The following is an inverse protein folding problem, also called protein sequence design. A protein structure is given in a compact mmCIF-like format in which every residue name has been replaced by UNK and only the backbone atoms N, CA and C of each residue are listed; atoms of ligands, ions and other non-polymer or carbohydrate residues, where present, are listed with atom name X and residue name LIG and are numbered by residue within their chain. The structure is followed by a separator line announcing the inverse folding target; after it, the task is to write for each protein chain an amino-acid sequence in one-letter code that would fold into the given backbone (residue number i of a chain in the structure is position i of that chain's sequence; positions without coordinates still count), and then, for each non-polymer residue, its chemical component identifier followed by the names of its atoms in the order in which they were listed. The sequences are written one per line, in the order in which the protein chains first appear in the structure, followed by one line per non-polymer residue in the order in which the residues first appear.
data_IF_276648673856
#
_entry.id   IF_276648673856
#
_cell.length_a   1.000
_cell.length_b   1.000
_cell.length_c   1.000
_cell.angle_alpha   90.00
_cell.angle_beta   90.00
_cell.angle_gamma   90.00
#
_symmetry.space_group_name_H-M   'P 1'
#
loop_
_entity.id
_entity.type
_entity.pdbx_description
1 polymer ?
#
# COMPACT_ATOMS: atom_id res chain seq x y z
N UNK A 1 -6.56 23.34 -18.43
CA UNK A 1 -7.10 22.22 -17.35
C UNK A 1 -7.37 20.43 -18.15
N UNK A 2 -7.74 20.40 -19.04
CA UNK A 2 -7.99 19.06 -20.00
C UNK A 2 -6.60 18.92 -20.13
N UNK A 3 -5.33 19.23 -20.19
CA UNK A 3 -4.28 18.71 -20.32
C UNK A 3 -3.67 18.59 -19.59
N UNK A 4 -3.61 19.07 -18.08
CA UNK A 4 -3.33 18.32 -17.57
C UNK A 4 -4.02 17.68 -16.35
N UNK A 5 -5.72 17.51 -16.92
CA UNK A 5 -6.17 16.01 -16.79
C UNK A 5 -5.32 14.97 -17.48
N UNK A 6 -4.94 15.06 -18.82
CA UNK A 6 -4.82 13.84 -19.40
C UNK A 6 -3.33 13.61 -19.48
N UNK A 7 -2.53 14.46 -18.71
CA UNK A 7 -0.94 14.23 -18.09
C UNK A 7 -1.40 13.30 -16.89
N UNK A 8 -2.26 13.68 -16.01
CA UNK A 8 -2.50 13.04 -14.84
C UNK A 8 -3.05 11.93 -14.92
N UNK A 9 -3.45 11.58 -15.96
CA UNK A 9 -4.00 9.95 -16.43
C UNK A 9 -3.34 9.25 -16.71
N UNK A 10 -2.47 9.96 -17.43
CA UNK A 10 -1.10 9.02 -17.82
C UNK A 10 0.07 8.87 -17.25
N UNK A 11 0.00 9.81 -16.32
CA UNK A 11 1.19 9.71 -14.79
C UNK A 11 0.53 8.58 -13.93
N UNK A 12 -0.91 8.48 -13.89
CA UNK A 12 -1.43 8.01 -13.22
C UNK A 12 -1.66 6.25 -13.44
N UNK A 13 -1.34 6.30 -14.32
CA UNK A 13 -1.59 5.12 -15.08
C UNK A 13 0.22 4.22 -15.12
N UNK A 14 0.92 4.91 -15.03
CA UNK A 14 2.27 4.88 -15.23
C UNK A 14 2.47 4.38 -13.26
N UNK A 15 2.39 5.44 -12.68
CA UNK A 15 2.16 4.86 -11.58
C UNK A 15 1.28 3.76 -10.76
N UNK A 16 0.43 3.53 -11.25
CA UNK A 16 0.08 2.44 -10.57
C UNK A 16 0.57 1.62 -10.93
N UNK A 17 1.60 1.04 -12.41
CA UNK A 17 2.29 0.28 -12.59
C UNK A 17 3.34 -0.02 -11.42
N UNK A 18 4.06 0.86 -11.47
CA UNK A 18 4.99 0.87 -10.60
C UNK A 18 4.37 0.63 -9.31
N UNK A 19 3.24 0.92 -8.10
CA UNK A 19 2.53 0.51 -7.22
C UNK A 19 2.40 -0.54 -7.29
N UNK A 20 2.03 -2.03 -8.43
CA UNK A 20 1.75 -3.50 -8.52
C UNK A 20 3.11 -3.77 -8.21
N UNK A 21 4.38 -3.48 -8.82
CA UNK A 21 5.67 -4.03 -8.29
C UNK A 21 6.19 -3.78 -7.74
N UNK A 22 5.97 -2.75 -6.87
CA UNK A 22 6.31 -2.41 -5.57
C UNK A 22 5.68 -3.60 -4.60
N UNK A 23 4.53 -3.63 -4.46
CA UNK A 23 3.88 -4.13 -4.04
C UNK A 23 4.04 -5.98 -4.17
N UNK A 24 4.31 -6.53 -4.76
CA UNK A 24 4.64 -7.50 -5.00
C UNK A 24 6.11 -8.44 -4.54
N UNK A 25 6.45 -7.55 -3.56
CA UNK A 25 7.64 -8.26 -3.47
C UNK A 25 7.40 -8.02 -1.56
N UNK A 26 7.19 -9.36 -0.74
CA UNK A 26 7.00 -9.62 0.17
C UNK A 26 7.70 -8.84 1.54
N UNK A 27 8.90 -8.68 1.11
CA UNK A 27 9.81 -7.76 2.06
C UNK A 27 9.13 -6.21 2.15
N UNK A 28 9.07 -5.46 0.83
CA UNK A 28 8.30 -4.22 0.63
C UNK A 28 7.08 -4.21 1.37
N UNK A 29 5.84 -5.17 0.88
CA UNK A 29 4.87 -5.00 2.16
C UNK A 29 5.26 -5.00 3.71
N UNK A 30 6.17 -5.57 3.92
CA UNK A 30 6.71 -5.80 5.50
C UNK A 30 7.39 -4.34 5.88
N UNK A 31 7.93 -4.04 5.05
CA UNK A 31 7.89 -2.77 5.25
C UNK A 31 7.29 -1.27 5.36
N UNK A 32 6.12 -1.66 4.43
CA UNK A 32 5.07 -0.50 4.44
C UNK A 32 4.34 -0.85 5.57
N UNK A 33 3.78 -2.10 6.06
CA UNK A 33 3.62 -2.53 7.54
C UNK A 33 4.16 -2.10 8.55
N UNK A 34 5.51 -1.83 9.15
CA UNK A 34 6.20 -1.00 9.37
C UNK A 34 6.24 0.42 9.56
N UNK A 35 5.83 0.90 8.58
CA UNK A 35 5.87 2.38 8.34
C UNK A 35 4.24 2.78 8.98
N UNK A 36 3.69 1.90 8.70
CA UNK A 36 2.33 1.77 9.11
C UNK A 36 2.16 2.14 10.47
N UNK A 37 2.93 1.03 10.99
CA UNK A 37 2.96 1.60 12.22
C UNK A 37 3.65 2.57 13.17
N UNK A 38 4.69 2.14 12.69
CA UNK A 38 5.26 3.82 12.82
C UNK A 38 5.94 4.82 11.67
N UNK A 39 5.48 5.89 11.88
CA UNK A 39 5.65 6.74 10.53
C UNK A 39 6.44 7.79 10.97
N UNK A 40 7.12 8.07 9.53
CA UNK A 40 8.48 8.84 10.21
C UNK A 40 9.78 8.23 10.44
N UNK A 41 10.26 6.91 10.36
CA UNK A 41 11.48 6.21 10.88
C UNK A 41 12.62 6.87 9.53
N UNK A 42 13.57 6.83 10.17
CA UNK A 42 14.80 6.81 9.24
C UNK A 42 15.16 4.98 9.00
N UNK A 43 16.23 5.33 8.20
CA UNK A 43 16.86 4.28 7.82
C UNK A 43 17.77 3.25 8.41
N UNK A 44 17.78 3.95 9.58
CA UNK A 44 18.62 2.90 10.61
C UNK A 44 17.45 2.14 11.21
N UNK A 45 16.17 2.93 11.81
CA UNK A 45 15.08 2.26 12.28
C UNK A 45 14.55 1.44 11.97
N UNK A 46 14.61 1.62 10.20
CA UNK A 46 13.62 0.51 9.96
C UNK A 46 14.83 -0.46 9.86
N UNK A 47 16.12 -0.63 9.52
CA UNK A 47 16.93 -1.76 9.42
C UNK A 47 17.03 -2.51 10.31
N UNK A 48 16.91 -2.19 12.07
CA UNK A 48 16.68 -2.53 13.18
C UNK A 48 15.68 -3.81 13.28
N UNK A 49 14.35 -3.50 12.28
CA UNK A 49 13.06 -3.54 12.30
C UNK A 49 13.06 -5.10 11.43
N UNK A 50 13.80 -5.04 10.39
CA UNK A 50 13.74 -6.15 9.10
C UNK A 50 14.34 -6.66 9.34
N UNK A 51 14.94 -8.62 8.64
CA UNK A 51 16.27 -8.75 8.70
C UNK A 51 16.42 -8.88 7.54
N UNK A 52 16.60 -7.75 7.63
CA UNK A 52 17.25 -7.61 5.83
C UNK A 52 18.80 -6.69 6.09
N UNK A 53 19.36 -6.88 4.81
CA UNK A 53 20.89 -6.26 4.80
C UNK A 53 20.23 -4.43 5.03
N UNK A 54 21.24 -3.81 5.11
CA UNK A 54 21.05 -2.03 4.79
C UNK A 54 20.75 -1.86 3.32
N UNK A 55 21.67 -2.57 2.45
CA UNK A 55 21.86 -2.34 1.03
C UNK A 55 20.24 -2.75 0.67
N UNK A 56 19.66 -4.35 1.09
CA UNK A 56 18.60 -4.56 0.95
C UNK A 56 17.38 -3.56 1.16
N UNK A 57 17.39 -3.34 2.12
CA UNK A 57 16.74 -2.02 2.85
C UNK A 57 16.26 -0.50 1.77
N UNK A 58 17.20 -0.07 1.37
CA UNK A 58 18.13 1.22 0.79
C UNK A 58 16.97 0.59 -0.29
N UNK A 59 17.38 -0.31 -1.10
CA UNK A 59 17.04 -0.75 -2.85
C UNK A 59 15.21 -0.76 -2.17
N UNK A 60 14.72 -1.15 -1.55
CA UNK A 60 13.25 -1.45 -1.78
C UNK A 60 12.90 -0.36 -1.44
N UNK A 61 13.29 0.71 -0.46
CA UNK A 61 13.16 1.89 -0.10
C UNK A 61 12.72 3.34 -1.63
N UNK A 62 13.78 2.57 -2.23
CA UNK A 62 13.89 3.19 -3.08
C UNK A 62 12.95 2.89 -4.23
N UNK A 63 12.21 1.88 -4.51
CA UNK A 63 11.19 1.22 -5.07
C UNK A 63 9.94 1.82 -4.87
N UNK A 64 10.27 1.78 -3.10
CA UNK A 64 8.90 2.03 -2.50
C UNK A 64 8.41 3.80 -3.04
N UNK A 65 9.70 4.83 -3.08
CA UNK A 65 9.32 5.75 -3.44
C UNK A 65 9.42 6.56 -4.63
N UNK A 66 9.74 6.05 -5.66
CA UNK A 66 9.44 5.56 -7.19
C UNK A 66 8.13 5.20 -7.71
N UNK A 67 7.76 4.24 -6.65
CA UNK A 67 6.27 4.31 -6.49
C UNK A 67 5.22 5.50 -5.68
N UNK A 68 5.44 6.15 -5.48
CA UNK A 68 4.92 7.62 -4.47
C UNK A 68 4.14 6.55 -3.30
N UNK A 69 4.63 5.30 -2.41
CA UNK A 69 4.24 5.19 -1.80
C UNK A 69 4.76 5.22 -0.04
N UNK A 70 5.90 5.47 -0.41
CA UNK A 70 6.99 6.36 0.91
C UNK A 70 7.44 7.67 0.67
N UNK A 71 7.22 8.43 1.23
CA UNK A 71 7.68 10.27 0.40
C UNK A 71 8.90 10.18 1.76
N UNK A 72 10.03 10.30 1.39
CA UNK A 72 11.22 10.70 2.30
C UNK A 72 11.20 12.17 2.35
N UNK A 73 11.28 12.56 3.80
CA UNK A 73 11.53 13.89 4.11
C UNK A 73 12.49 14.26 5.00
N UNK A 74 13.20 15.48 4.94
CA UNK A 74 14.33 15.88 5.70
C UNK A 74 14.05 16.63 7.03
N UNK A 75 14.26 16.06 8.21
CA UNK A 75 14.48 16.61 9.27
C UNK A 75 15.64 16.69 10.27
N UNK A 76 16.11 18.43 9.86
CA UNK A 76 17.47 18.46 10.15
C UNK A 76 18.38 17.42 9.61
N UNK A 77 19.28 17.16 9.85
CA UNK A 77 20.51 16.18 9.30
C UNK A 77 19.33 14.62 9.00
N UNK A 78 18.20 14.09 9.50
CA UNK A 78 17.61 12.63 9.49
C UNK A 78 16.97 13.00 7.88
N UNK A 79 16.75 11.95 7.78
CA UNK A 79 16.05 11.34 6.61
C UNK A 79 14.79 10.76 7.19
N UNK A 80 13.54 11.35 7.34
CA UNK A 80 12.54 10.52 7.41
C UNK A 80 11.57 9.71 6.64
N UNK A 81 11.09 8.64 6.48
CA UNK A 81 9.68 7.46 5.82
C UNK A 81 8.85 7.92 6.23
N UNK A 82 8.08 8.62 5.46
CA UNK A 82 6.30 8.13 5.11
C UNK A 82 6.00 7.39 4.97
N UNK A 83 5.01 6.83 5.04
CA UNK A 83 3.89 6.49 4.33
C UNK A 83 2.80 7.18 3.53
N UNK A 84 2.96 7.25 2.35
CA UNK A 84 2.00 8.29 1.42
C UNK A 84 0.42 6.78 0.88
N UNK A 85 -0.41 6.92 1.96
CA UNK A 85 -1.33 6.16 1.32
C UNK A 85 -2.26 6.63 0.02
N UNK A 86 -1.96 7.70 -0.36
CA UNK A 86 -2.78 8.41 -1.71
C UNK A 86 -3.14 7.23 -2.77
N UNK A 87 -2.13 6.58 -3.54
CA UNK A 87 -1.59 5.24 -4.23
C UNK A 87 -2.81 4.26 -4.44
N UNK A 88 -2.35 3.84 -2.75
CA UNK A 88 -3.92 2.95 -2.90
C UNK A 88 -4.98 3.27 -2.71
N UNK A 89 -5.11 4.34 -1.82
CA UNK A 89 -6.68 4.85 -1.82
C UNK A 89 -7.37 5.33 -3.73
N UNK A 90 -6.25 5.57 -4.27
CA UNK A 90 -6.88 5.69 -5.99
C UNK A 90 -6.62 4.10 -6.23
N UNK A 91 -5.88 3.43 -6.27
CA UNK A 91 -6.22 1.87 -7.08
C UNK A 91 -7.80 1.56 -5.98
N UNK A 92 -8.50 1.52 -4.80
CA UNK A 92 -9.06 1.01 -3.93
C UNK A 92 -10.57 1.97 -4.52
N UNK A 93 -10.57 3.13 -5.37
CA UNK A 93 -11.82 4.00 -5.31
C UNK A 93 -11.81 3.28 -6.76
N UNK A 94 -10.78 2.98 -7.99
CA UNK A 94 -10.90 2.73 -9.07
C UNK A 94 -11.06 1.61 -9.02
N UNK A 95 -11.26 0.12 -8.60
CA UNK A 95 -11.30 -1.25 -8.34
C UNK A 95 -12.25 -1.10 -7.61
N UNK A 96 -12.08 -0.98 -6.48
CA UNK A 96 -12.78 -1.67 -5.21
C UNK A 96 -14.14 -1.12 -4.89
N UNK A 97 -14.35 0.10 -4.92
CA UNK A 97 -15.02 1.14 -4.94
C UNK A 97 -16.64 0.83 -5.97
N UNK A 98 -16.00 0.31 -7.34
CA UNK A 98 -17.24 0.31 -8.01
C UNK A 98 -17.60 -1.22 -7.95
N UNK A 99 -17.16 -1.99 -7.49
CA UNK A 99 -17.61 -3.52 -6.80
C UNK A 99 -18.00 -3.74 -5.77
N UNK A 100 -17.90 -2.78 -5.44
CA UNK A 100 -18.21 -2.91 -3.75
C UNK A 100 -19.53 -2.95 -3.01
N UNK A 101 -20.62 -2.81 -3.69
CA UNK A 101 -22.24 -3.40 -3.13
C UNK A 101 -21.71 -4.65 -4.08
N UNK A 102 -21.39 -5.03 -5.12
CA UNK A 102 -22.15 -6.75 -5.47
C UNK A 102 -20.63 -7.15 -4.45
N UNK A 103 -19.31 -6.76 -4.18
CA UNK A 103 -18.84 -7.79 -3.07
C UNK A 103 -19.38 -7.63 -1.55
N UNK A 104 -19.64 -6.88 -1.35
CA UNK A 104 -20.87 -6.91 -0.32
C UNK A 104 -21.70 -7.69 0.02
N UNK A 105 -22.63 -7.80 -1.03
CA UNK A 105 -23.80 -8.61 -1.47
C UNK A 105 -23.19 -9.95 -1.23
N UNK A 106 -21.92 -10.52 -2.01
CA UNK A 106 -21.33 -11.50 -1.75
C UNK A 106 -21.19 -12.06 -0.58
N UNK A 107 -19.99 -11.28 0.05
CA UNK A 107 -19.82 -11.80 1.29
C UNK A 107 -20.73 -11.74 2.39
N UNK A 108 -22.09 -11.27 2.13
CA UNK A 108 -23.49 -11.66 2.93
C UNK A 108 -24.04 -12.88 2.35
N UNK A 109 -23.86 -12.60 1.54
CA UNK A 109 -24.57 -14.45 1.02
C UNK A 109 -23.56 -15.50 1.38
N UNK A 110 -22.07 -15.42 1.42
CA UNK A 110 -21.17 -16.65 2.25
C UNK A 110 -22.04 -16.44 3.74
N UNK A 111 -21.92 -15.62 3.93
CA UNK A 111 -22.21 -15.30 5.99
C UNK A 111 -23.71 -16.06 6.36
N UNK A 112 -24.52 -16.02 5.08
CA UNK A 112 -25.78 -16.31 5.66
C UNK A 112 -25.75 -17.93 4.88
N UNK A 113 -25.01 -18.33 4.19
CA UNK A 113 -25.00 -19.52 3.84
C UNK A 113 -23.91 -20.27 4.95
N UNK A 114 -23.17 -19.67 5.34
CA UNK A 114 -22.19 -19.84 6.70
C UNK A 114 -23.09 -20.63 7.76
N UNK A 115 -24.03 -19.57 7.80
CA UNK A 115 -25.26 -19.59 9.08
C UNK A 115 -26.10 -20.90 8.85
N UNK A 116 -26.51 -21.22 7.88
CA UNK A 116 -27.66 -22.05 7.91
C UNK A 116 -26.79 -23.29 7.81
N UNK A 117 -25.94 -23.48 7.72
CA UNK A 117 -24.72 -24.71 8.16
C UNK A 117 -24.12 -24.96 9.19
N UNK A 118 -24.26 -23.84 10.20
CA UNK A 118 -23.76 -24.06 11.68
C UNK A 118 -24.82 -25.28 11.72
N UNK A 119 -24.38 -26.03 12.74
CA UNK A 119 -25.06 -27.37 13.67
C UNK A 119 -26.14 -26.41 14.96
N UNK A 120 -27.41 -26.55 14.94
CA UNK A 120 -27.86 -26.00 16.05
C UNK A 120 -26.98 -26.26 17.34
N UNK A 121 -27.01 -25.16 18.47
CA UNK A 121 -26.30 -25.89 19.40
C UNK A 121 -27.28 -26.73 20.00
N UNK A 122 -26.45 -27.62 20.81
CA UNK A 122 -27.55 -28.56 21.41
C UNK A 122 -27.15 -27.96 22.85
#
# INVERSE_FOLDING_TARGET
MLALICNHLVAYSSSVNEVFKALADPNRRALLDQLHQNNGQTLNQICRRLPLTRQGVTKHLGLLIKADLVVPLWHGREKLHYLNPAPLKQISERWLDKHKAACLRALNDLTKGLDNLKPEPT
#
